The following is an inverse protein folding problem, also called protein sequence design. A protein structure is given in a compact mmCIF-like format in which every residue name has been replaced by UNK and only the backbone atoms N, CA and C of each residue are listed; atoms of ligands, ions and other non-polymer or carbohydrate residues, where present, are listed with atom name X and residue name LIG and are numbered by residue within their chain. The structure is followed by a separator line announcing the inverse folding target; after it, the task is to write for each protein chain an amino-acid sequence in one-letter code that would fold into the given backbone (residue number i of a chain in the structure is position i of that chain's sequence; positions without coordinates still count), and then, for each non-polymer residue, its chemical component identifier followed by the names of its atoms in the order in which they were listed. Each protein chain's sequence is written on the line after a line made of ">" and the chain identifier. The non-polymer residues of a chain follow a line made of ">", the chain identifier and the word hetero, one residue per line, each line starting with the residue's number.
data_IF_620457739281
#
_entry.id   IF_620457739281
#
_cell.length_a   1.000
_cell.length_b   1.000
_cell.length_c   1.000
_cell.angle_alpha   90.00
_cell.angle_beta   90.00
_cell.angle_gamma   90.00
#
_symmetry.space_group_name_H-M   'P 1'
#
loop_
_entity.id
_entity.type
_entity.pdbx_description
1 polymer ?
#
# COMPACT_ATOMS: atom_id res chain seq x y z
N UNK A 1 21.97 -0.79 -14.18
CA UNK A 1 21.11 0.56 -14.28
C UNK A 1 19.58 0.02 -13.39
N UNK A 2 19.20 1.17 -12.76
CA UNK A 2 18.23 1.14 -11.72
C UNK A 2 16.40 1.16 -12.70
N UNK A 3 16.34 0.32 -12.26
CA UNK A 3 14.75 0.81 -13.25
C UNK A 3 13.95 0.86 -11.56
N UNK A 4 12.72 1.69 -12.28
CA UNK A 4 11.77 2.44 -10.74
C UNK A 4 10.19 2.05 -11.14
N UNK A 5 9.45 1.57 -11.03
CA UNK A 5 8.09 1.25 -11.22
C UNK A 5 6.77 2.03 -10.60
N UNK A 6 6.83 3.04 -11.44
CA UNK A 6 5.05 3.95 -10.71
C UNK A 6 4.04 2.60 -10.99
N UNK A 7 3.08 2.44 -9.93
CA UNK A 7 1.81 1.80 -10.09
C UNK A 7 0.32 2.89 -10.40
N UNK A 8 -0.16 2.26 -11.10
CA UNK A 8 -1.36 3.12 -11.33
C UNK A 8 -2.02 2.01 -10.84
N UNK A 9 -3.44 2.15 -10.49
CA UNK A 9 -4.09 1.45 -9.78
C UNK A 9 -6.09 2.24 -9.37
N UNK A 10 -7.01 1.09 -9.97
CA UNK A 10 -8.32 2.16 -9.50
C UNK A 10 -8.61 1.10 -8.47
N UNK A 11 -8.53 1.81 -7.37
CA UNK A 11 -8.69 1.07 -6.11
C UNK A 11 -10.17 1.37 -5.67
N UNK A 12 -10.89 0.19 -5.01
CA UNK A 12 -11.96 0.10 -4.36
C UNK A 12 -12.09 0.60 -3.13
N UNK A 13 -13.42 0.55 -2.20
CA UNK A 13 -13.52 0.84 -0.95
C UNK A 13 -13.34 -0.25 0.03
N UNK A 14 -12.87 -1.96 -0.71
CA UNK A 14 -12.89 -3.04 -0.19
C UNK A 14 -10.76 -3.41 0.04
N UNK A 15 -10.31 -3.55 1.14
CA UNK A 15 -8.91 -3.17 1.11
C UNK A 15 -8.77 -4.74 0.98
N UNK A 16 -9.26 -5.89 1.02
CA UNK A 16 -8.79 -7.11 0.27
C UNK A 16 -8.79 -7.36 -1.10
N UNK A 17 -9.52 -6.89 -1.94
CA UNK A 17 -9.12 -6.85 -3.72
C UNK A 17 -8.12 -6.11 -4.02
N UNK A 18 -8.40 -4.62 -3.16
CA UNK A 18 -6.95 -3.47 -3.71
C UNK A 18 -5.92 -4.18 -3.53
N UNK A 19 -5.83 -5.09 -2.27
CA UNK A 19 -4.21 -5.93 -2.06
C UNK A 19 -3.81 -6.64 -2.91
N UNK A 20 -5.20 -7.79 -3.77
CA UNK A 20 -4.70 -8.76 -4.36
C UNK A 20 -4.34 -7.96 -6.13
N UNK A 21 -5.06 -6.84 -6.49
CA UNK A 21 -4.12 -5.71 -7.67
C UNK A 21 -3.41 -5.45 -7.10
N UNK A 22 -2.60 -5.11 -6.02
CA UNK A 22 -1.25 -4.35 -5.91
C UNK A 22 -0.33 -5.69 -6.18
N UNK A 23 -1.04 -6.62 -5.54
CA UNK A 23 0.23 -7.91 -5.69
C UNK A 23 -0.11 -8.50 -7.31
N UNK A 24 -0.71 -8.23 -7.85
CA UNK A 24 -0.78 -8.51 -9.38
C UNK A 24 0.67 -7.36 -9.85
N UNK A 25 -0.11 -6.50 -9.83
CA UNK A 25 0.92 -5.06 -10.79
C UNK A 25 2.17 -5.12 -10.55
N UNK A 26 3.01 -5.48 -8.73
CA UNK A 26 3.90 -5.62 -8.21
C UNK A 26 5.07 -6.76 -8.59
N UNK A 27 4.39 -8.16 -8.91
CA UNK A 27 4.62 -9.11 -10.03
C UNK A 27 5.20 -8.50 -11.08
N UNK A 28 4.44 -7.95 -11.90
CA UNK A 28 4.51 -7.52 -13.62
C UNK A 28 5.43 -6.44 -13.53
N UNK A 29 6.16 -5.53 -12.30
CA UNK A 29 6.66 -4.58 -12.54
C UNK A 29 7.95 -5.22 -11.70
N UNK A 30 8.45 -6.43 -11.15
CA UNK A 30 9.31 -7.40 -10.98
C UNK A 30 9.62 -8.26 -12.04
N UNK A 31 8.96 -9.16 -12.85
CA UNK A 31 9.10 -9.17 -14.16
C UNK A 31 9.92 -8.55 -14.97
N UNK A 32 9.43 -6.88 -14.86
CA UNK A 32 9.97 -6.47 -16.10
C UNK A 32 11.61 -5.60 -15.44
N UNK A 33 11.87 -6.43 -14.64
CA UNK A 33 13.22 -6.11 -13.51
C UNK A 33 13.47 -4.63 -12.60
N UNK A 34 12.27 -4.16 -12.31
CA UNK A 34 12.13 -3.10 -11.50
C UNK A 34 12.67 -3.35 -10.20
N UNK A 35 13.59 -2.42 -9.35
CA UNK A 35 14.17 -2.99 -7.78
C UNK A 35 13.20 -1.16 -6.92
N UNK A 36 12.42 -0.90 -7.09
CA UNK A 36 12.05 0.15 -6.76
C UNK A 36 10.69 0.37 -7.30
N UNK A 37 9.41 -0.04 -6.55
CA UNK A 37 8.43 -0.12 -7.05
C UNK A 37 8.05 0.77 -6.29
N UNK A 38 6.49 2.08 -7.00
CA UNK A 38 5.47 3.07 -5.99
C UNK A 38 4.57 2.88 -6.09
N UNK A 39 3.52 2.44 -4.84
CA UNK A 39 2.12 2.38 -5.68
C UNK A 39 1.64 3.20 -5.09
N UNK A 40 0.34 3.81 -5.54
CA UNK A 40 -0.25 4.92 -5.70
C UNK A 40 -0.72 5.55 -4.00
N UNK A 41 -1.17 6.87 -4.18
CA UNK A 41 -2.19 7.33 -3.18
C UNK A 41 -3.30 6.61 -2.83
N UNK A 42 -3.76 5.87 -1.65
CA UNK A 42 -5.10 5.66 -1.25
C UNK A 42 -4.68 3.84 -2.11
N UNK A 43 -3.86 3.36 -2.49
CA UNK A 43 -3.94 2.35 -3.19
C UNK A 43 -4.30 0.84 -2.28
N UNK A 44 -4.50 1.14 -1.27
CA UNK A 44 -5.18 -0.26 -0.43
C UNK A 44 -6.61 0.27 -0.02
N UNK A 45 -7.42 1.36 -0.17
CA UNK A 45 -8.66 1.95 0.03
C UNK A 45 -8.72 3.19 -0.55
N UNK A 46 -9.59 3.23 -1.36
CA UNK A 46 -10.29 4.03 -1.99
C UNK A 46 -11.68 4.17 -1.55
N UNK A 47 -11.97 4.98 -0.63
CA UNK A 47 -13.37 4.42 0.64
C UNK A 47 -14.11 5.63 -0.56
N UNK A 48 -15.45 5.71 -0.10
CA UNK A 48 -16.74 6.71 -0.63
C UNK A 48 -16.72 7.91 0.13
N UNK A 49 -16.48 7.44 1.54
CA UNK A 49 -16.39 8.58 2.51
C UNK A 49 -15.65 8.21 3.63
N UNK A 50 -14.85 9.33 4.45
CA UNK A 50 -14.12 9.60 5.03
C UNK A 50 -13.96 8.35 6.12
N UNK A 51 -15.46 7.96 6.50
CA UNK A 51 -15.21 6.90 7.92
C UNK A 51 -14.55 5.32 7.29
N UNK A 52 -15.02 5.54 5.91
CA UNK A 52 -14.41 3.92 5.45
C UNK A 52 -12.96 3.60 5.61
N UNK A 53 -12.00 5.05 6.18
CA UNK A 53 -10.17 5.14 6.22
C UNK A 53 -10.34 4.93 7.24
N UNK A 54 -11.32 5.75 8.47
CA UNK A 54 -11.17 5.28 10.04
C UNK A 54 -11.00 4.00 10.53
N UNK A 55 -12.32 3.08 9.21
CA UNK A 55 -12.64 1.93 10.01
C UNK A 55 -11.73 0.63 9.35
N UNK A 56 -10.57 1.36 8.77
CA UNK A 56 -9.16 0.04 8.54
C UNK A 56 -8.11 0.81 9.00
N UNK A 57 -8.15 1.41 9.51
CA UNK A 57 -6.96 2.32 9.68
C UNK A 57 -5.59 1.41 10.66
N UNK A 58 -4.65 1.87 10.77
CA UNK A 58 -3.78 0.43 11.50
C UNK A 58 -3.04 1.23 12.19
N UNK A 59 -2.89 0.68 13.47
CA UNK A 59 -1.30 1.17 13.96
C UNK A 59 -0.13 0.32 13.74
N UNK A 60 0.94 1.55 14.06
CA UNK A 60 2.49 1.40 13.59
C UNK A 60 2.51 0.11 13.58
N UNK A 61 3.30 -0.45 12.32
CA UNK A 61 4.38 -1.99 12.63
C UNK A 61 2.81 -2.79 12.85
N UNK A 62 1.42 -2.75 12.57
CA UNK A 62 0.70 -3.92 12.94
C UNK A 62 -0.54 -3.65 11.79
N UNK A 63 -0.84 -4.41 11.07
CA UNK A 63 -2.22 -4.62 10.06
C UNK A 63 -2.25 -5.34 9.02
N UNK A 64 -3.12 -5.56 7.98
CA UNK A 64 -3.16 -6.59 6.94
C UNK A 64 -2.00 -5.57 5.91
N UNK A 65 -2.06 -4.47 5.40
CA UNK A 65 -1.74 -3.23 4.74
C UNK A 65 -0.49 -3.66 4.85
N UNK A 66 0.23 -2.93 6.50
CA UNK A 66 2.06 -3.28 6.75
C UNK A 66 2.29 -4.21 6.20
N UNK A 67 1.17 -5.30 6.56
CA UNK A 67 2.19 -7.00 6.38
C UNK A 67 2.01 -7.20 5.23
N UNK A 68 1.09 -6.81 4.40
CA UNK A 68 1.04 -6.40 3.04
C UNK A 68 2.64 -6.64 2.17
N UNK A 69 2.86 -4.71 2.34
CA UNK A 69 4.14 -4.23 2.06
C UNK A 69 5.28 -4.71 2.48
N UNK A 70 5.18 -5.68 3.65
CA UNK A 70 6.69 -6.15 4.37
C UNK A 70 6.79 -7.09 3.21
N UNK A 71 5.61 -7.72 3.37
CA UNK A 71 5.87 -9.36 2.90
C UNK A 71 6.29 -9.82 0.84
N UNK A 72 5.67 -8.40 0.61
CA UNK A 72 6.27 -8.28 -0.85
C UNK A 72 6.93 -7.60 -1.01
N UNK A 73 7.97 -7.01 -0.32
CA UNK A 73 9.44 -6.19 -0.34
C UNK A 73 10.16 -7.35 -0.03
N UNK A 74 9.75 -8.24 0.94
CA UNK A 74 10.75 -9.37 1.28
C UNK A 74 10.80 -10.57 0.17
N UNK A 75 9.39 -10.69 -0.49
CA UNK A 75 9.78 -11.73 -1.42
C UNK A 75 9.81 -11.41 -2.92
N UNK A 76 9.94 -10.58 -3.01
CA UNK A 76 10.45 -9.90 -4.16
C UNK A 76 11.83 -9.27 -4.41
N UNK A 77 12.34 -8.96 -2.83
CA UNK A 77 13.23 -8.69 -2.88
C UNK A 77 13.31 -7.55 -3.47
N UNK A 78 12.71 -6.38 -3.22
CA UNK A 78 12.34 -5.00 -3.94
C UNK A 78 12.12 -3.64 -2.98
N UNK A 79 12.39 -2.38 -3.44
CA UNK A 79 12.25 -1.26 -2.18
C UNK A 79 10.70 -1.18 -2.69
N UNK A 80 9.99 -0.77 -1.90
CA UNK A 80 8.46 -1.12 -1.72
C UNK A 80 7.79 0.28 -1.14
N UNK A 81 7.32 1.77 -1.89
CA UNK A 81 7.05 2.52 -1.11
C UNK A 81 6.12 2.25 -1.14
N UNK A 82 4.85 2.46 -0.20
CA UNK A 82 3.19 2.28 -0.18
C UNK A 82 2.59 3.14 -0.35
N UNK A 83 2.35 4.00 -0.94
CA UNK A 83 1.46 5.27 -0.69
C UNK A 83 1.39 5.70 0.12
N UNK A 84 -0.23 5.58 0.17
CA UNK A 84 -0.40 6.46 1.57
C UNK A 84 -1.22 5.22 2.21
N UNK A 85 -1.01 5.00 3.25
CA UNK A 85 -1.80 3.87 4.05
C UNK A 85 -2.17 4.56 5.01
N UNK A 86 -3.81 4.60 5.83
CA UNK A 86 -4.28 4.88 6.51
C UNK A 86 -3.77 4.48 8.01
N UNK A 87 -3.53 5.33 8.56
CA UNK A 87 -3.12 5.19 10.03
C UNK A 87 -3.80 5.21 11.76
N UNK A 88 -3.57 5.38 12.39
CA UNK A 88 -4.33 5.35 13.77
C UNK A 88 -3.85 7.10 13.61
N UNK A 89 -4.64 8.18 14.16
CA UNK A 89 -3.85 9.32 14.72
C UNK A 89 -4.71 9.43 16.33
N UNK A 90 -4.26 10.79 16.66
CA UNK A 90 -4.22 11.25 18.22
C UNK A 90 -6.21 11.19 18.52
N UNK A 91 -7.05 10.73 17.09
CA UNK A 91 -8.53 11.11 17.64
C UNK A 91 -9.17 9.54 16.53
N UNK A 92 -10.00 9.30 17.68
CA UNK A 92 -10.80 8.23 17.21
C UNK A 92 -11.44 8.17 15.72
N UNK A 93 -11.68 9.74 15.66
CA UNK A 93 -12.40 9.98 14.40
C UNK A 93 -11.67 10.62 13.36
N UNK A 94 -10.20 10.17 13.37
CA UNK A 94 -9.10 10.85 12.36
C UNK A 94 -8.32 9.84 12.01
N UNK A 95 -7.34 9.98 11.11
CA UNK A 95 -6.72 9.33 10.46
C UNK A 95 -5.04 10.02 10.06
N UNK A 96 -4.13 9.09 10.20
CA UNK A 96 -3.11 10.11 9.36
C UNK A 96 -3.14 9.27 8.07
N UNK A 97 -2.54 10.29 7.75
CA UNK A 97 -1.65 9.28 5.92
C UNK A 97 -0.69 9.20 5.78
N UNK A 98 0.05 8.14 5.79
CA UNK A 98 1.21 7.73 5.85
C UNK A 98 1.84 6.96 4.97
N UNK A 99 3.59 7.55 4.00
CA UNK A 99 3.58 6.89 3.21
C UNK A 99 5.07 6.32 3.83
N UNK A 100 4.66 5.06 3.21
CA UNK A 100 5.97 4.08 3.98
C UNK A 100 6.76 2.82 3.17
N UNK A 101 7.87 2.77 3.52
CA UNK A 101 9.25 2.40 2.86
C UNK A 101 9.62 0.97 3.24
N UNK A 102 9.53 0.10 2.44
CA UNK A 102 9.86 -1.13 2.70
C UNK A 102 11.10 -1.67 1.99
N UNK A 103 12.20 -2.48 2.43
CA UNK A 103 12.71 -3.20 1.95
C UNK A 103 13.07 -4.33 2.11
#
# INVERSE_FOLDING_TARGET
>A
MTTVSCIQMASGPNVGPNLLEAERLIGMAVDKGASLIVLPENFAIMGKEEADKVAVRESDGKGPVQDFLSQQASKQGVWLVGGTVPMVAGDDNKIRAASLLYN
#
